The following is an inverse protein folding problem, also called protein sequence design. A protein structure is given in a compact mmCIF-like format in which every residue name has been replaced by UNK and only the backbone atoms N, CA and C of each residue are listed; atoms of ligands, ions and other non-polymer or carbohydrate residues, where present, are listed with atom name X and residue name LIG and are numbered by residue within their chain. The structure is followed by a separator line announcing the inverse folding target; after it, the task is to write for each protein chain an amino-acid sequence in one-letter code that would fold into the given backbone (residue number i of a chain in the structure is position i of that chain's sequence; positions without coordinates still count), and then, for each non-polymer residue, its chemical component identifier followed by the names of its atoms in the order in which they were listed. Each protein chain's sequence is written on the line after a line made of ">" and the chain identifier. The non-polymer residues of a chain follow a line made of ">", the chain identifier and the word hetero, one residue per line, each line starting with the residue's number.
data_IF_086738303503
#
_entry.id   IF_086738303503
#
_cell.length_a   1.000
_cell.length_b   1.000
_cell.length_c   1.000
_cell.angle_alpha   90.00
_cell.angle_beta   90.00
_cell.angle_gamma   90.00
#
_symmetry.space_group_name_H-M   'P 1'
#
loop_
_entity.id
_entity.type
_entity.pdbx_description
1 polymer ?
#
# COMPACT_ATOMS: atom_id res chain seq x y z
N UNK A 1 -17.59 -33.11 0.89
CA UNK A 1 -16.57 -32.09 0.17
C UNK A 1 -15.53 -33.19 0.39
N UNK A 2 -15.04 -33.08 -1.17
CA UNK A 2 -14.11 -34.30 -1.79
C UNK A 2 -12.34 -33.39 -1.44
N UNK A 3 -11.72 -33.89 -0.89
CA UNK A 3 -10.28 -34.06 -0.80
C UNK A 3 -9.96 -33.90 -2.23
N UNK A 4 -9.48 -33.03 -3.30
CA UNK A 4 -8.83 -33.69 -4.14
C UNK A 4 -7.02 -33.43 -3.70
N UNK A 5 -6.74 -34.65 -3.54
CA UNK A 5 -4.96 -34.59 -3.75
C UNK A 5 -4.79 -34.80 -5.05
N UNK A 6 -4.13 -33.68 -5.96
CA UNK A 6 -3.55 -33.91 -6.73
C UNK A 6 -2.33 -34.42 -6.37
N UNK A 7 -1.79 -35.68 -6.89
CA UNK A 7 -0.46 -36.38 -6.76
C UNK A 7 -0.14 -35.25 -7.77
N UNK A 8 1.42 -35.05 -7.30
CA UNK A 8 2.71 -35.28 -8.73
C UNK A 8 3.05 -33.39 -8.96
N UNK A 9 3.11 -32.66 -8.33
CA UNK A 9 4.38 -31.78 -7.91
C UNK A 9 5.17 -32.02 -7.14
N UNK A 10 6.21 -33.07 -7.48
CA UNK A 10 7.30 -33.39 -6.66
C UNK A 10 8.13 -32.07 -7.04
N UNK A 11 8.51 -31.43 -5.65
CA UNK A 11 9.71 -30.26 -5.38
C UNK A 11 10.96 -31.01 -5.04
N UNK A 12 11.01 -31.81 -6.02
CA UNK A 12 12.50 -32.94 -6.18
C UNK A 12 13.53 -32.08 -6.82
N UNK A 13 13.31 -30.72 -7.17
CA UNK A 13 14.28 -30.32 -7.50
C UNK A 13 15.41 -29.73 -6.19
N UNK A 14 16.77 -29.85 -6.20
CA UNK A 14 17.86 -28.95 -5.19
C UNK A 14 17.24 -27.69 -4.19
N UNK A 15 16.77 -26.60 -4.97
CA UNK A 15 16.42 -25.20 -4.62
C UNK A 15 15.02 -25.14 -4.68
N UNK A 16 14.53 -25.84 -3.96
CA UNK A 16 12.80 -25.57 -3.91
C UNK A 16 12.21 -27.05 -2.87
N UNK A 17 11.44 -25.96 -1.93
CA UNK A 17 10.68 -26.20 -0.74
C UNK A 17 9.25 -26.26 -0.63
N UNK A 18 8.86 -27.16 -0.59
CA UNK A 18 6.87 -26.91 -0.62
C UNK A 18 6.71 -26.41 0.64
N UNK A 19 5.61 -25.28 0.75
CA UNK A 19 5.05 -24.82 2.16
C UNK A 19 3.84 -25.23 1.96
N UNK A 20 3.24 -25.78 3.26
CA UNK A 20 1.94 -26.45 2.95
C UNK A 20 0.60 -25.64 3.30
N UNK A 21 1.01 -24.16 4.13
CA UNK A 21 0.23 -23.57 4.42
C UNK A 21 -0.26 -22.66 2.96
N UNK A 22 1.10 -22.12 2.16
CA UNK A 22 0.49 -21.82 1.00
C UNK A 22 0.19 -22.98 -0.62
N UNK A 23 0.13 -23.81 -0.09
CA UNK A 23 0.12 -24.60 -0.91
C UNK A 23 0.77 -24.55 -2.27
N UNK A 24 1.50 -24.54 -2.53
CA UNK A 24 2.90 -24.35 -3.79
C UNK A 24 4.22 -24.80 -2.72
N UNK A 25 5.20 -24.69 -4.11
CA UNK A 25 6.60 -24.74 -3.87
C UNK A 25 7.30 -23.81 -4.50
N UNK A 26 8.25 -23.11 -3.43
CA UNK A 26 8.90 -21.77 -3.31
C UNK A 26 10.51 -22.08 -3.64
N UNK A 27 11.43 -21.46 -4.37
CA UNK A 27 12.59 -21.07 -3.85
C UNK A 27 13.26 -21.36 -2.42
N UNK A 28 14.02 -22.51 -2.06
CA UNK A 28 14.94 -22.64 -0.27
C UNK A 28 15.39 -21.55 -0.33
N UNK A 29 15.53 -20.19 -0.92
CA UNK A 29 15.78 -18.56 -0.48
C UNK A 29 14.51 -17.71 0.14
N UNK A 30 13.25 -18.95 0.07
CA UNK A 30 11.94 -18.32 0.70
C UNK A 30 11.67 -18.71 2.08
N UNK A 31 12.21 -20.05 2.29
CA UNK A 31 12.31 -20.66 3.33
C UNK A 31 12.59 -19.89 4.82
N UNK A 32 11.35 -19.98 5.41
CA UNK A 32 11.55 -19.46 6.89
C UNK A 32 11.39 -18.14 6.51
N UNK A 33 11.54 -17.52 5.19
CA UNK A 33 11.55 -15.83 5.19
C UNK A 33 10.21 -15.63 4.25
N UNK A 34 9.23 -16.06 3.85
CA UNK A 34 7.82 -15.72 3.52
C UNK A 34 6.84 -15.18 4.22
N UNK A 35 5.94 -14.27 4.08
CA UNK A 35 4.38 -14.51 4.85
C UNK A 35 3.89 -15.21 3.88
N UNK A 36 3.24 -16.26 4.71
CA UNK A 36 2.23 -17.17 4.14
C UNK A 36 1.24 -16.73 4.08
N UNK A 37 0.36 -16.84 2.68
CA UNK A 37 -1.16 -16.51 2.90
C UNK A 37 -1.61 -17.83 2.00
N UNK A 38 -2.62 -18.69 2.62
CA UNK A 38 -3.46 -19.76 2.61
C UNK A 38 -3.30 -19.57 0.93
N UNK A 39 -3.35 -20.59 0.15
CA UNK A 39 -3.64 -21.03 -0.95
C UNK A 39 -3.12 -19.57 -2.21
N UNK A 40 -2.18 -18.82 -1.74
CA UNK A 40 -1.43 -17.81 -2.20
C UNK A 40 -1.56 -18.14 -4.38
N UNK A 41 -1.40 -19.08 -4.76
CA UNK A 41 -1.10 -19.24 -5.80
C UNK A 41 -2.39 -20.21 -6.44
N UNK A 42 -3.29 -20.55 -6.02
CA UNK A 42 -4.67 -21.05 -6.01
C UNK A 42 -5.55 -19.52 -6.71
N UNK A 43 -4.60 -17.92 -7.42
CA UNK A 43 -5.48 -17.55 -7.48
C UNK A 43 -4.68 -17.34 -8.73
N UNK A 44 -5.26 -15.63 -9.84
CA UNK A 44 -5.24 -14.93 -10.67
C UNK A 44 -3.97 -14.33 -9.95
N UNK A 45 -3.19 -13.76 -11.37
CA UNK A 45 -2.22 -13.25 -11.21
C UNK A 45 -3.21 -11.44 -11.12
N UNK A 46 -2.95 -10.66 -10.52
CA UNK A 46 -3.32 -9.25 -10.40
C UNK A 46 -3.27 -8.55 -11.46
N UNK A 47 -2.00 -8.54 -12.66
CA UNK A 47 -1.21 -7.96 -13.17
C UNK A 47 -2.10 -8.39 -14.64
N UNK A 48 -2.37 -9.74 -15.07
CA UNK A 48 -2.19 -10.24 -16.14
C UNK A 48 -3.11 -11.00 -15.97
N UNK A 49 -3.94 -11.71 -14.81
CA UNK A 49 -5.02 -12.14 -14.77
C UNK A 49 -5.05 -13.88 -15.24
N UNK A 50 -3.95 -14.65 -15.51
CA UNK A 50 -3.77 -15.50 -16.03
C UNK A 50 -4.04 -16.19 -14.65
N UNK A 51 -4.09 -17.49 -14.39
CA UNK A 51 -4.08 -18.45 -13.37
C UNK A 51 -2.74 -19.07 -12.74
N UNK A 52 -2.28 -18.22 -11.60
CA UNK A 52 -0.81 -18.65 -11.23
C UNK A 52 -0.59 -19.80 -10.79
N UNK A 53 -1.46 -21.16 -10.36
CA UNK A 53 -0.93 -22.36 -10.25
C UNK A 53 -1.04 -23.07 -11.71
N UNK A 54 -1.98 -23.04 -12.77
CA UNK A 54 -1.41 -23.73 -13.76
C UNK A 54 0.15 -22.89 -14.83
N UNK A 55 0.24 -21.99 -14.56
CA UNK A 55 1.36 -21.27 -15.22
C UNK A 55 2.56 -21.65 -14.94
N UNK A 56 3.01 -21.97 -16.35
CA UNK A 56 4.47 -21.88 -16.44
C UNK A 56 5.86 -20.71 -16.10
N UNK A 57 4.84 -19.70 -16.27
CA UNK A 57 5.97 -18.47 -15.75
C UNK A 57 6.35 -18.54 -14.33
N UNK A 58 7.83 -17.91 -13.78
CA UNK A 58 7.75 -17.97 -13.20
C UNK A 58 7.04 -16.89 -12.17
N UNK A 59 6.67 -17.12 -10.71
CA UNK A 59 6.27 -16.44 -9.82
C UNK A 59 7.13 -15.68 -8.73
N UNK A 60 6.66 -14.35 -8.16
CA UNK A 60 7.10 -13.72 -7.25
C UNK A 60 6.28 -13.74 -6.23
N UNK A 61 7.00 -14.06 -4.65
CA UNK A 61 6.31 -13.50 -3.37
C UNK A 61 6.43 -12.34 -2.80
N UNK A 62 5.52 -11.14 -2.63
CA UNK A 62 5.89 -9.92 -2.08
C UNK A 62 5.83 -10.04 -0.72
N UNK A 63 6.53 -9.19 -0.29
CA UNK A 63 6.76 -9.11 1.25
C UNK A 63 5.64 -9.22 2.19
N UNK A 64 4.18 -8.71 1.30
CA UNK A 64 3.02 -8.80 2.30
C UNK A 64 2.47 -10.21 1.74
N UNK A 65 3.32 -11.17 1.11
CA UNK A 65 2.47 -12.84 1.09
C UNK A 65 2.32 -12.73 -0.05
N UNK A 66 1.17 -11.82 -0.83
CA UNK A 66 0.78 -12.17 -2.34
C UNK A 66 1.50 -12.64 -3.15
N UNK A 67 0.94 -13.43 -4.16
CA UNK A 67 1.54 -13.95 -5.30
C UNK A 67 1.18 -12.95 -6.35
N UNK A 68 2.35 -13.61 -8.02
CA UNK A 68 1.99 -12.54 -9.14
C UNK A 68 3.13 -13.12 -9.83
N UNK A 69 2.85 -13.40 -11.33
CA UNK A 69 4.27 -13.13 -11.96
C UNK A 69 5.42 -12.20 -11.92
N UNK A 70 6.75 -12.90 -11.94
CA UNK A 70 7.87 -12.14 -11.53
C UNK A 70 8.13 -11.08 -13.24
N UNK A 71 7.23 -11.24 -14.11
CA UNK A 71 7.65 -10.57 -15.23
C UNK A 71 6.65 -9.67 -15.43
N UNK A 72 5.56 -9.44 -14.95
CA UNK A 72 4.50 -8.66 -14.08
C UNK A 72 4.95 -7.63 -13.01
N UNK A 73 5.57 -8.26 -11.68
CA UNK A 73 6.03 -7.81 -11.07
C UNK A 73 7.02 -6.47 -11.79
N UNK A 74 8.17 -7.00 -12.83
CA UNK A 74 9.28 -5.96 -13.25
C UNK A 74 8.26 -4.91 -14.29
N UNK A 75 7.19 -5.49 -14.44
CA UNK A 75 6.98 -4.62 -15.66
C UNK A 75 5.94 -3.58 -14.95
N UNK A 76 5.25 -4.16 -13.33
CA UNK A 76 5.11 -2.73 -12.66
C UNK A 76 5.79 -2.08 -11.82
N UNK A 77 7.44 -2.40 -11.73
CA UNK A 77 8.31 -1.66 -11.17
C UNK A 77 9.18 -1.06 -12.35
N UNK A 78 8.80 -0.92 -13.72
CA UNK A 78 9.26 -0.26 -14.63
C UNK A 78 8.41 1.03 -14.90
N UNK A 79 7.03 0.87 -14.11
CA UNK A 79 6.06 1.67 -14.22
C UNK A 79 6.18 2.72 -13.13
N UNK A 80 6.87 2.38 -12.37
CA UNK A 80 7.05 2.73 -11.03
C UNK A 80 5.81 2.74 -10.15
N UNK A 81 5.23 1.64 -10.28
CA UNK A 81 4.17 0.89 -9.56
C UNK A 81 4.70 0.29 -8.24
N UNK A 82 4.82 0.66 -7.24
CA UNK A 82 5.66 0.18 -6.41
C UNK A 82 4.66 -0.46 -4.45
N UNK A 83 3.17 -0.69 -5.44
CA UNK A 83 2.27 -1.51 -4.03
C UNK A 83 1.51 -2.07 -4.52
N UNK A 84 1.59 -3.74 -4.25
CA UNK A 84 0.75 -4.74 -4.20
C UNK A 84 -0.95 -4.47 -4.67
N UNK A 85 -1.15 -4.37 -5.74
CA UNK A 85 -2.07 -4.57 -6.43
C UNK A 85 -3.69 -4.84 -5.10
N UNK A 86 -2.91 -6.07 -4.90
CA UNK A 86 -4.43 -6.76 -3.78
C UNK A 86 -4.50 -5.91 -2.79
N UNK A 87 -3.26 -5.67 -1.85
CA UNK A 87 -3.72 -5.40 -0.63
C UNK A 87 -2.97 -3.79 -0.71
N UNK A 88 -2.60 -2.85 -1.76
CA UNK A 88 -1.81 -1.87 -1.62
C UNK A 88 -0.32 -1.44 -0.70
N UNK A 89 0.17 -2.62 -0.19
CA UNK A 89 1.35 -2.24 0.90
C UNK A 89 2.19 -2.26 -0.55
N UNK A 90 3.18 -1.14 0.08
CA UNK A 90 4.78 -0.96 -0.50
C UNK A 90 5.42 -2.72 -0.61
N UNK A 91 5.97 -2.68 -1.54
CA UNK A 91 6.72 -3.84 -1.75
C UNK A 91 8.55 -3.71 -2.26
N UNK A 92 8.44 -2.48 -2.70
CA UNK A 92 9.89 -1.61 -2.99
C UNK A 92 10.52 -1.31 -1.66
N UNK A 93 11.61 -1.01 -2.04
CA UNK A 93 12.38 -0.02 -0.64
C UNK A 93 12.24 1.69 -1.45
N UNK A 94 11.47 2.17 -0.88
CA UNK A 94 11.16 3.35 -1.31
C UNK A 94 11.99 4.75 0.01
N UNK A 95 12.97 4.34 1.01
CA UNK A 95 13.61 5.21 1.78
C UNK A 95 14.49 6.75 1.24
N UNK A 96 14.46 6.36 0.15
CA UNK A 96 15.30 7.38 -0.72
C UNK A 96 14.35 8.65 -1.02
N UNK A 97 13.07 7.60 -1.50
CA UNK A 97 11.84 8.51 -1.99
C UNK A 97 11.09 9.19 -1.31
N UNK A 98 10.79 8.61 0.06
CA UNK A 98 10.19 9.42 1.10
C UNK A 98 11.25 10.31 2.08
N UNK A 99 12.75 10.25 2.06
CA UNK A 99 14.08 11.02 2.20
C UNK A 99 14.06 12.54 1.43
N UNK A 100 13.56 12.40 0.18
CA UNK A 100 13.15 13.40 -0.66
C UNK A 100 12.05 14.21 -0.58
N UNK A 101 10.68 13.54 -0.12
CA UNK A 101 9.14 14.11 -0.04
C UNK A 101 9.62 14.84 1.39
N UNK A 102 10.20 14.14 2.51
CA UNK A 102 10.82 14.76 3.44
C UNK A 102 11.07 16.47 2.91
N UNK A 103 12.54 16.29 2.48
CA UNK A 103 13.15 17.98 2.10
C UNK A 103 12.08 18.39 1.24
N UNK A 104 11.24 18.06 0.07
CA UNK A 104 10.32 18.75 -0.36
C UNK A 104 8.91 19.70 0.52
N UNK A 105 8.81 18.94 1.20
CA UNK A 105 7.88 19.71 2.28
C UNK A 105 8.14 20.58 3.08
N UNK A 106 9.48 20.15 3.45
CA UNK A 106 10.32 21.31 4.52
C UNK A 106 10.62 22.52 3.59
N UNK A 107 10.98 22.46 1.99
CA UNK A 107 11.21 23.58 1.67
C UNK A 107 9.73 24.54 0.72
N UNK A 108 8.78 23.49 1.13
CA UNK A 108 7.64 24.18 0.54
C UNK A 108 6.21 24.41 1.63
N UNK A 109 6.45 25.38 2.45
CA UNK A 109 5.87 25.50 3.53
C UNK A 109 4.02 25.97 2.87
N UNK A 110 3.09 25.41 3.79
CA UNK A 110 1.88 25.79 3.40
C UNK A 110 1.43 27.47 3.77
N UNK A 111 0.48 27.94 3.03
CA UNK A 111 -0.31 29.18 3.40
C UNK A 111 -0.58 29.19 4.55
N UNK A 112 -0.54 30.20 5.19
CA UNK A 112 -1.24 30.38 6.64
C UNK A 112 -2.75 30.35 6.85
N UNK A 113 -3.48 30.12 5.73
CA UNK A 113 -4.60 29.53 5.81
C UNK A 113 -4.87 28.19 6.00
N UNK A 114 -3.93 26.97 5.56
CA UNK A 114 -3.85 25.79 6.07
C UNK A 114 -2.87 25.06 7.02
N UNK A 115 -3.16 26.14 7.83
CA UNK A 115 -1.84 26.49 9.42
C UNK A 115 -2.69 25.37 10.17
N UNK A 116 -3.89 25.14 10.62
CA UNK A 116 -4.89 24.54 11.41
C UNK A 116 -5.35 23.34 11.00
N UNK A 117 -5.28 23.13 9.52
CA UNK A 117 -5.25 22.01 8.68
C UNK A 117 -5.09 20.59 9.29
N UNK A 118 -5.71 19.74 9.68
CA UNK A 118 -5.13 18.56 10.32
C UNK A 118 -5.75 17.78 9.19
N UNK A 119 -4.97 16.48 9.06
CA UNK A 119 -5.96 15.24 8.01
C UNK A 119 -5.50 13.94 8.59
N UNK A 120 -6.78 13.19 9.09
CA UNK A 120 -6.61 12.20 9.17
C UNK A 120 -6.32 11.40 8.46
N UNK A 121 -5.31 9.92 8.19
CA UNK A 121 -5.01 9.06 6.87
C UNK A 121 -5.03 8.10 7.90
N UNK A 122 -5.23 6.69 6.95
CA UNK A 122 -5.41 5.39 7.16
C UNK A 122 -3.33 5.34 6.24
N UNK A 123 -2.65 4.43 6.60
CA UNK A 123 -1.45 4.07 6.15
C UNK A 123 -1.35 2.63 5.73
N UNK A 124 -1.44 2.66 4.25
CA UNK A 124 -1.29 0.91 3.69
C UNK A 124 -0.36 0.16 4.57
N UNK A 125 0.71 0.46 4.78
CA UNK A 125 2.07 0.14 5.01
C UNK A 125 1.39 -0.69 6.52
N UNK A 126 1.32 0.21 7.69
CA UNK A 126 1.08 -0.16 8.42
C UNK A 126 -0.56 -0.49 9.29
N UNK A 127 -1.44 -0.04 8.43
CA UNK A 127 -2.23 -0.35 8.83
C UNK A 127 -3.12 0.36 9.96
N UNK A 128 -2.30 1.28 10.40
CA UNK A 128 -2.54 2.67 11.66
C UNK A 128 -3.42 3.91 11.12
N UNK A 129 -4.04 4.42 11.92
CA UNK A 129 -4.71 5.69 11.07
C UNK A 129 -3.61 6.66 12.03
N UNK A 130 -3.81 7.99 11.62
CA UNK A 130 -3.04 8.79 12.27
C UNK A 130 -3.51 10.21 11.84
N UNK A 131 -3.06 11.03 12.67
CA UNK A 131 -4.12 12.46 12.47
C UNK A 131 -2.83 13.63 12.41
N UNK A 132 -2.54 13.80 11.02
CA UNK A 132 -1.08 14.97 10.61
C UNK A 132 -1.21 15.95 10.08
N UNK A 133 -0.63 17.11 9.97
CA UNK A 133 -0.79 18.35 9.42
C UNK A 133 -0.83 18.61 7.54
N UNK A 134 -1.52 19.02 7.30
CA UNK A 134 -2.07 19.12 5.95
C UNK A 134 -0.98 19.23 5.18
N UNK A 135 -0.83 18.64 4.52
CA UNK A 135 0.04 19.69 3.02
C UNK A 135 0.16 19.17 1.60
N UNK A 136 0.11 19.89 0.75
CA UNK A 136 0.03 19.32 -0.68
C UNK A 136 0.36 18.42 -1.54
N UNK A 137 1.73 17.98 -0.97
CA UNK A 137 2.51 16.95 -1.37
C UNK A 137 2.58 15.84 -0.91
N UNK A 138 1.72 15.78 0.39
CA UNK A 138 2.04 14.17 0.94
C UNK A 138 1.75 14.10 2.27
N UNK A 139 1.31 13.48 3.18
CA UNK A 139 1.37 12.98 4.38
C UNK A 139 1.83 11.61 4.55
N UNK A 140 2.83 12.39 5.35
CA UNK A 140 3.74 11.11 6.26
C UNK A 140 2.53 10.18 7.56
N UNK A 141 2.73 9.03 7.20
CA UNK A 141 2.82 8.27 8.32
C UNK A 141 3.27 8.89 10.11
N UNK A 142 2.68 8.33 11.21
CA UNK A 142 3.42 8.63 12.22
C UNK A 142 3.66 7.46 12.71
N UNK A 143 3.28 6.29 12.83
CA UNK A 143 3.67 5.24 12.88
C UNK A 143 4.81 4.65 12.46
N UNK A 144 4.97 4.07 11.16
CA UNK A 144 5.78 3.64 10.39
C UNK A 144 6.73 4.54 9.10
N UNK A 145 6.52 5.87 9.45
CA UNK A 145 7.15 7.03 8.81
C UNK A 145 7.01 6.80 6.42
N UNK A 146 5.87 6.19 6.40
CA UNK A 146 5.62 5.69 4.85
C UNK A 146 4.68 7.17 4.48
N UNK A 147 4.94 7.01 3.09
CA UNK A 147 4.15 8.00 2.50
C UNK A 147 2.71 7.21 1.80
N UNK A 148 2.73 5.76 1.85
CA UNK A 148 1.67 5.28 1.23
C UNK A 148 0.77 5.26 1.69
N UNK A 149 -0.27 6.24 2.13
CA UNK A 149 -1.27 6.82 2.74
C UNK A 149 -2.52 7.18 1.94
N UNK A 150 -3.85 7.43 2.66
CA UNK A 150 -4.98 7.88 1.96
C UNK A 150 -5.49 8.38 2.97
N UNK A 151 -6.07 9.72 2.48
CA UNK A 151 -6.81 10.45 3.21
C UNK A 151 -8.06 9.90 3.66
N UNK A 152 -8.39 10.05 5.00
CA UNK A 152 -9.76 9.77 5.59
C UNK A 152 -10.53 10.92 5.77
N UNK A 153 -10.17 11.76 6.40
CA UNK A 153 -10.85 13.12 6.91
C UNK A 153 -10.24 14.51 6.57
N UNK A 154 -10.37 15.93 6.48
CA UNK A 154 -9.86 16.90 7.02
C UNK A 154 -10.63 17.51 7.44
N UNK A 155 -10.08 17.95 8.68
CA UNK A 155 -10.40 19.12 9.85
C UNK A 155 -9.47 19.78 9.43
N UNK A 156 -10.60 20.70 9.09
CA UNK A 156 -10.33 22.57 8.68
C UNK A 156 -9.55 23.42 9.47
N UNK A 157 -9.74 23.16 10.63
CA UNK A 157 -9.71 23.47 12.47
C UNK A 157 -11.18 25.19 12.23
N UNK A 158 -11.87 25.20 13.21
CA UNK A 158 -12.43 26.98 12.73
C UNK A 158 -11.55 28.21 12.37
N UNK A 159 -11.38 28.10 11.68
CA UNK A 159 -10.84 29.22 11.00
C UNK A 159 -12.25 30.61 10.91
N UNK A 160 -11.24 31.76 11.34
CA UNK A 160 -11.92 32.85 11.73
C UNK A 160 -13.15 33.13 11.29
N UNK A 161 -14.39 32.74 12.21
CA UNK A 161 -16.15 32.70 11.84
C UNK A 161 -15.79 34.50 11.25
N UNK A 162 -16.20 34.49 9.99
CA UNK A 162 -16.42 35.18 9.21
C UNK A 162 -17.36 35.73 10.10
N UNK A 163 -17.74 36.97 10.51
CA UNK A 163 -18.44 37.82 10.90
C UNK A 163 -19.80 38.07 10.64
N UNK A 164 -20.90 37.76 10.56
CA UNK A 164 -22.03 37.48 9.99
C UNK A 164 -22.24 39.07 9.73
N UNK A 165 -22.77 39.25 7.99
CA UNK A 165 -22.98 40.63 8.29
C UNK A 165 -24.64 40.39 8.28
N UNK A 166 -25.29 40.79 9.43
CA UNK A 166 -26.72 40.94 9.87
C UNK A 166 -26.60 41.89 10.85
N UNK A 167 -26.16 43.01 10.15
CA UNK A 167 -26.61 44.14 10.69
C UNK A 167 -27.02 45.38 9.96
N UNK A 168 -27.83 45.21 8.92
CA UNK A 168 -28.33 46.37 8.34
C UNK A 168 -29.48 46.91 9.18
N UNK A 169 -29.30 48.25 9.85
CA UNK A 169 -30.14 49.17 10.41
C UNK A 169 -31.32 49.20 9.51
N UNK A 170 -32.76 48.78 10.20
CA UNK A 170 -33.99 48.70 9.57
C UNK A 170 -34.10 50.75 8.82
N UNK A 171 -35.02 50.83 7.95
CA UNK A 171 -35.27 52.28 7.24
C UNK A 171 -36.80 52.30 8.08
N UNK A 172 -36.63 53.86 8.64
CA UNK A 172 -37.37 54.01 9.64
C UNK A 172 -38.22 54.85 8.47
N UNK A 173 -39.24 55.52 8.66
CA UNK A 173 -40.65 55.62 7.51
C UNK A 173 -40.18 57.04 6.44
#
# INVERSE_FOLDING_TARGET
>A
MSRIRRQGMSCSAQNFFHCDTCGCCYSTSLQGNHTCVENSMAQNCPACLEYLFDSIRPTAVLPCGHTMHSDCLKDMERNHQMTCPICMKTFANLALLWQRLDSEIARTPMPDDFAAWRVTILCNDCNESSSVRFHILGHKCSHCASYNTRKMTIDRGQGPQAVGQDDLPARLP
#
